data_IF_818903214514
#
_entry.id   IF_818903214514
#
_cell.length_a   1.000
_cell.length_b   1.000
_cell.length_c   1.000
_cell.angle_alpha   90.00
_cell.angle_beta   90.00
_cell.angle_gamma   90.00
#
_symmetry.space_group_name_H-M   'P 1'
#
loop_
_entity.id
_entity.type
_entity.pdbx_description
1 polymer ?
#
# COMPACT_ATOMS: atom_id res chain seq x y z
N UNK A 1 -14.59 3.45 16.63
CA UNK A 1 -14.22 4.16 15.18
C UNK A 1 -13.33 2.76 14.94
N UNK A 2 -14.36 2.00 14.13
CA UNK A 2 -12.74 0.50 14.10
C UNK A 2 -12.67 0.58 12.73
N UNK A 3 -11.49 0.86 11.52
CA UNK A 3 -11.55 0.70 10.06
C UNK A 3 -11.57 -0.76 9.69
N UNK A 4 -11.69 -0.80 8.51
CA UNK A 4 -12.12 -2.54 7.91
C UNK A 4 -10.66 -2.97 7.76
N UNK A 5 -10.12 -2.04 6.96
CA UNK A 5 -8.93 -1.87 6.59
C UNK A 5 -7.81 -0.84 6.55
N UNK A 6 -6.90 -0.39 6.13
CA UNK A 6 -5.94 0.51 5.91
C UNK A 6 -5.48 0.89 4.81
N UNK A 7 -5.45 1.94 4.09
CA UNK A 7 -4.23 2.45 2.79
C UNK A 7 -3.28 3.01 3.11
N UNK A 8 -1.96 2.89 3.00
CA UNK A 8 -0.87 3.80 3.99
C UNK A 8 -0.17 4.50 2.68
N UNK A 9 0.00 5.79 2.57
CA UNK A 9 0.77 6.21 1.63
C UNK A 9 2.07 6.59 1.61
N UNK A 10 3.22 6.06 1.50
CA UNK A 10 4.51 5.81 1.61
C UNK A 10 5.51 6.30 0.28
N UNK A 11 6.54 7.07 0.54
CA UNK A 11 7.48 7.14 -0.89
C UNK A 11 8.29 6.86 -0.65
N UNK A 12 8.62 5.60 0.91
CA UNK A 12 9.33 4.25 0.53
C UNK A 12 8.28 2.94 0.25
N UNK A 13 8.15 2.84 -0.40
CA UNK A 13 7.53 1.71 -0.94
C UNK A 13 7.59 0.05 -0.58
N UNK A 14 6.96 -0.34 -0.43
CA UNK A 14 6.89 -2.24 -0.02
C UNK A 14 8.10 -2.85 -1.59
N UNK A 15 8.91 -2.31 -1.83
CA UNK A 15 9.82 -3.04 -3.16
C UNK A 15 10.73 -4.25 -2.94
N UNK A 16 10.60 -4.33 -1.55
CA UNK A 16 11.45 -5.81 -0.85
C UNK A 16 10.69 -6.05 0.10
N UNK A 17 10.28 -5.36 0.51
CA UNK A 17 9.19 -5.81 2.08
C UNK A 17 8.20 -5.54 1.73
N UNK A 18 7.80 -6.62 2.64
CA UNK A 18 5.85 -6.72 2.98
C UNK A 18 5.68 -6.87 4.21
N UNK A 19 5.04 -5.69 4.92
CA UNK A 19 4.94 -5.75 6.77
C UNK A 19 3.29 -6.96 6.64
N UNK A 20 3.63 -7.90 7.91
CA UNK A 20 2.45 -8.34 8.11
C UNK A 20 1.50 -7.59 8.88
N UNK A 21 0.04 -7.02 8.64
CA UNK A 21 -1.06 -6.36 9.32
C UNK A 21 -2.24 -7.43 9.73
N UNK A 22 -2.06 -7.04 10.96
CA UNK A 22 -3.69 -7.61 11.63
C UNK A 22 -5.00 -7.27 10.58
N UNK A 23 -5.02 -6.36 10.16
CA UNK A 23 -6.13 -5.76 8.90
C UNK A 23 -5.95 -5.65 7.52
N UNK A 24 -6.08 -6.04 6.99
CA UNK A 24 -6.51 -5.70 5.25
C UNK A 24 -5.55 -4.64 5.00
N UNK A 25 -4.62 -4.55 4.81
CA UNK A 25 -3.69 -2.90 4.43
C UNK A 25 -3.02 -3.38 2.96
N UNK A 26 -2.53 -2.22 2.45
CA UNK A 26 -1.45 -2.00 1.30
C UNK A 26 -1.01 -0.29 2.05
N UNK A 27 0.04 -0.61 1.28
CA UNK A 27 1.05 0.83 0.64
C UNK A 27 0.77 1.27 -0.26
N UNK A 28 0.90 2.41 -1.21
CA UNK A 28 0.70 3.13 -2.18
C UNK A 28 1.97 4.09 -2.27
N UNK A 29 2.31 4.43 -3.04
CA UNK A 29 3.00 6.08 -3.69
C UNK A 29 1.93 7.27 -3.84
N UNK A 30 3.19 8.30 -3.13
CA UNK A 30 2.37 9.65 -3.38
C UNK A 30 1.23 9.86 -4.63
N UNK A 31 1.86 9.44 -5.50
CA UNK A 31 0.68 9.93 -6.94
C UNK A 31 -0.48 9.15 -6.94
N UNK A 32 -0.37 7.43 -6.32
CA UNK A 32 -1.10 6.94 -6.13
C UNK A 32 -2.77 7.36 -5.17
N UNK A 33 -1.81 7.53 -3.96
CA UNK A 33 -2.63 8.35 -2.86
C UNK A 33 -3.37 9.75 -3.12
N UNK A 34 -2.65 10.40 -4.05
CA UNK A 34 -4.25 11.45 -4.94
C UNK A 34 -5.07 11.09 -5.47
N UNK A 35 -4.77 10.03 -6.30
CA UNK A 35 -5.67 9.40 -7.27
C UNK A 35 -6.73 8.85 -5.95
N UNK A 36 -6.49 8.76 -5.21
CA UNK A 36 -7.45 7.61 -4.21
C UNK A 36 -8.19 9.01 -3.39
N UNK A 37 -7.70 9.56 -2.94
CA UNK A 37 -7.74 11.11 -2.22
C UNK A 37 -9.03 11.54 -3.49
N UNK A 38 -8.89 11.87 -4.59
CA UNK A 38 -9.63 12.52 -5.45
C UNK A 38 -10.67 11.70 -5.34
N UNK A 39 -10.46 10.22 -5.79
CA UNK A 39 -12.09 9.43 -5.55
C UNK A 39 -12.72 9.31 -4.61
N UNK A 40 -11.81 9.42 -3.82
CA UNK A 40 -13.12 9.69 -2.32
C UNK A 40 -14.03 11.02 -2.32
N UNK A 41 -13.13 11.66 -2.71
CA UNK A 41 -13.68 13.32 -2.94
C UNK A 41 -14.67 13.71 -4.16
N UNK A 42 -14.63 12.97 -5.12
CA UNK A 42 -15.24 13.04 -5.96
C UNK A 42 -16.61 12.01 -6.02
N UNK A 43 -16.64 11.14 -5.33
CA UNK A 43 -17.87 10.15 -4.87
C UNK A 43 -18.51 9.64 -3.74
N UNK A 44 -19.91 10.04 -3.60
CA UNK A 44 -20.49 9.91 -2.69
C UNK A 44 -20.79 8.93 -1.59
N UNK A 45 -20.04 7.97 -2.46
CA UNK A 45 -20.27 6.44 -1.62
C UNK A 45 -18.77 6.14 -2.14
N UNK A 46 -18.06 6.18 -1.45
CA UNK A 46 -16.90 5.72 -1.73
C UNK A 46 -16.55 3.79 -1.55
N UNK A 47 -15.91 3.55 -2.41
CA UNK A 47 -15.80 1.57 -2.05
C UNK A 47 -14.20 1.00 -2.87
N UNK A 48 -13.67 0.44 -1.90
CA UNK A 48 -12.07 -0.03 -2.31
C UNK A 48 -12.05 -1.58 -2.00
N UNK A 49 -11.73 -3.14 -2.69
CA UNK A 49 -11.22 -3.79 -2.41
C UNK A 49 -9.58 -3.74 -1.90
N UNK A 50 -9.32 -4.35 -0.82
CA UNK A 50 -7.83 -4.93 -0.75
C UNK A 50 -7.55 -5.96 -1.15
N UNK A 51 -6.80 -6.52 -2.08
CA UNK A 51 -6.63 -7.89 -2.97
C UNK A 51 -5.67 -8.37 -2.25
N UNK A 52 -5.73 -10.13 -1.82
CA UNK A 52 -4.63 -10.68 -1.49
C UNK A 52 -3.25 -10.50 -1.81
N UNK A 53 -2.31 -10.46 -1.11
CA UNK A 53 -1.21 -10.12 -1.58
C UNK A 53 -0.37 -11.21 -2.84
N UNK A 54 -0.27 -10.96 -4.06
CA UNK A 54 0.78 -11.71 -4.76
C UNK A 54 2.09 -12.00 -4.60
N UNK A 55 2.52 -13.38 -5.06
CA UNK A 55 4.16 -13.12 -5.76
C UNK A 55 4.40 -12.50 -7.24
N UNK A 56 5.23 -11.46 -6.95
CA UNK A 56 5.67 -11.07 -8.67
C UNK A 56 7.04 -11.64 -8.12
N UNK A 57 7.39 -12.28 -9.68
CA UNK A 57 8.88 -12.95 -10.18
C UNK A 57 9.44 -11.19 -10.48
N UNK A 58 9.94 -11.16 -9.59
CA UNK A 58 11.52 -9.66 -9.87
C UNK A 58 12.44 -10.27 -10.11
N UNK A 59 13.62 -9.69 -10.70
CA UNK A 59 14.84 -10.71 -11.15
C UNK A 59 15.96 -9.93 -9.94
N UNK A 60 15.96 -11.15 -9.58
CA UNK A 60 17.00 -11.38 -8.57
C UNK A 60 18.54 -10.96 -8.77
N UNK A 61 19.32 -9.92 -8.04
CA UNK A 61 19.46 -9.53 -6.48
C UNK A 61 18.50 -8.00 -6.80
N UNK A 62 17.69 -7.39 -5.88
CA UNK A 62 17.22 -6.11 -5.58
C UNK A 62 18.11 -6.01 -4.30
N UNK A 63 18.69 -4.39 -4.40
CA UNK A 63 18.93 -3.93 -3.14
C UNK A 63 18.16 -3.65 -2.10
N UNK A 64 17.94 -4.20 -1.29
CA UNK A 64 16.89 -3.95 0.04
C UNK A 64 17.48 -2.45 0.54
N UNK A 65 16.40 -1.31 0.83
CA UNK A 65 16.94 -0.12 1.69
C UNK A 65 16.28 -0.50 3.23
N UNK A 66 17.69 -1.18 4.08
CA UNK A 66 17.51 -1.56 4.94
C UNK A 66 18.50 -1.36 5.71
N UNK A 67 19.31 -0.08 6.44
CA UNK A 67 20.16 0.06 7.48
C UNK A 67 19.41 0.52 9.14
N UNK A 68 20.08 -0.39 9.24
CA UNK A 68 20.30 -0.46 11.30
C UNK A 68 21.52 -0.10 11.53
N UNK A 69 21.56 0.90 12.04
CA UNK A 69 23.23 1.11 12.79
C UNK A 69 22.28 1.70 13.88
#
# INVERSE_FOLDING_TARGET
MGGVGTILESNFGPFDYASVLISPSTTVNHTQGQIIMDYINSTSSPKAVIFKTQAMKVAAPSVTIYVFI
#
